data_IF_630640112780
#
_entry.id   IF_630640112780
#
_cell.length_a   1.000
_cell.length_b   1.000
_cell.length_c   1.000
_cell.angle_alpha   90.00
_cell.angle_beta   90.00
_cell.angle_gamma   90.00
#
_symmetry.space_group_name_H-M   'P 1'
#
loop_
_entity.id
_entity.type
_entity.pdbx_description
1 polymer ?
#
# COMPACT_ATOMS: atom_id res chain seq x y z
N UNK A 1 -1.51 -11.83 1.12
CA UNK A 1 -0.46 -10.92 0.76
C UNK A 1 0.51 -11.79 0.08
N UNK A 2 1.00 -10.65 -1.16
CA UNK A 2 2.12 -11.42 -2.08
C UNK A 2 3.80 -11.00 -1.69
N UNK A 3 4.90 -11.33 -2.14
CA UNK A 3 5.88 -10.49 -1.95
C UNK A 3 5.84 -9.53 -2.97
N UNK A 4 6.62 -8.34 -2.74
CA UNK A 4 6.31 -7.12 -3.81
C UNK A 4 8.02 -6.86 -4.18
N UNK A 5 8.04 -7.39 -5.80
CA UNK A 5 9.37 -6.99 -5.64
C UNK A 5 9.71 -5.75 -6.44
N UNK A 6 10.42 -5.10 -5.60
CA UNK A 6 10.90 -3.53 -6.03
C UNK A 6 11.60 -3.54 -7.59
N UNK A 7 11.19 -2.88 -8.43
CA UNK A 7 11.92 -2.08 -9.26
C UNK A 7 12.61 -1.40 -9.35
N UNK A 8 13.54 -0.78 -10.19
CA UNK A 8 13.90 0.65 -10.47
C UNK A 8 13.32 1.71 -10.64
N UNK A 9 13.44 2.34 -9.56
CA UNK A 9 12.44 3.71 -9.12
C UNK A 9 12.26 4.44 -10.82
N UNK A 10 11.28 4.86 -11.11
CA UNK A 10 10.99 6.11 -12.28
C UNK A 10 12.15 6.99 -12.56
N UNK A 11 12.61 7.53 -13.79
CA UNK A 11 13.57 8.42 -13.29
C UNK A 11 12.98 9.91 -12.99
N UNK A 12 11.07 10.11 -13.40
CA UNK A 12 10.95 11.17 -12.99
C UNK A 12 10.69 11.44 -11.71
N UNK A 13 10.03 10.47 -10.58
CA UNK A 13 10.65 10.44 -9.40
C UNK A 13 12.05 10.33 -9.07
N UNK A 14 13.53 10.12 -9.31
CA UNK A 14 14.73 10.52 -9.27
C UNK A 14 14.20 11.63 -9.17
N UNK A 15 14.57 12.43 -10.44
CA UNK A 15 14.95 13.71 -10.65
C UNK A 15 13.78 14.51 -9.88
N UNK A 16 12.67 14.18 -9.53
CA UNK A 16 11.66 15.00 -8.44
C UNK A 16 12.46 15.04 -7.00
N UNK A 17 12.69 13.51 -6.24
CA UNK A 17 13.40 13.53 -5.34
C UNK A 17 14.95 14.40 -5.22
N UNK A 18 15.32 14.20 -6.08
CA UNK A 18 17.09 14.99 -5.65
C UNK A 18 16.45 17.10 -5.61
N UNK A 19 15.69 17.24 -5.74
CA UNK A 19 15.56 18.75 -6.25
C UNK A 19 15.63 19.05 -4.97
N UNK A 20 16.58 20.10 -4.45
CA UNK A 20 16.80 20.71 -3.51
C UNK A 20 15.69 21.55 -2.70
N UNK A 21 15.21 20.87 -1.52
CA UNK A 21 14.07 21.49 -0.35
C UNK A 21 13.26 20.46 -0.94
N UNK A 22 12.70 19.99 -1.50
CA UNK A 22 11.74 18.84 -1.59
C UNK A 22 10.85 18.31 -0.98
N UNK A 23 9.61 18.38 -0.45
CA UNK A 23 9.17 17.69 0.11
C UNK A 23 8.17 16.46 -0.59
N UNK A 24 8.17 15.37 0.12
CA UNK A 24 6.73 14.08 -0.41
C UNK A 24 5.74 14.59 -0.75
N UNK A 25 5.48 14.68 -2.36
CA UNK A 25 4.34 14.52 -3.34
C UNK A 25 4.50 13.71 -4.12
N UNK A 26 2.74 12.33 -4.02
CA UNK A 26 2.84 11.37 -5.17
C UNK A 26 2.80 11.89 -6.10
N UNK A 27 3.58 12.05 -7.11
CA UNK A 27 3.69 12.45 -8.71
C UNK A 27 2.81 10.94 -9.52
N UNK A 28 2.17 11.23 -10.68
CA UNK A 28 1.96 10.35 -10.90
C UNK A 28 2.63 9.10 -11.91
N UNK A 29 3.93 9.81 -12.04
CA UNK A 29 5.26 8.51 -12.47
C UNK A 29 5.25 7.25 -11.39
N UNK A 30 5.45 7.93 -10.22
CA UNK A 30 5.74 7.03 -8.88
C UNK A 30 4.60 6.35 -8.73
N UNK A 31 3.32 6.28 -8.82
CA UNK A 31 1.79 5.99 -8.01
C UNK A 31 2.29 4.40 -9.68
N UNK A 32 2.10 5.31 -10.75
CA UNK A 32 2.15 4.48 -12.28
C UNK A 32 3.38 3.31 -11.78
N UNK A 33 4.26 3.32 -11.30
CA UNK A 33 5.52 2.76 -11.41
C UNK A 33 5.28 1.83 -10.38
N UNK A 34 4.72 2.26 -8.80
CA UNK A 34 4.18 1.57 -8.14
C UNK A 34 2.98 0.36 -7.66
N UNK A 35 2.02 0.88 -8.33
CA UNK A 35 1.04 0.09 -8.81
C UNK A 35 1.49 -1.32 -10.15
N UNK A 36 2.24 -1.26 -11.32
CA UNK A 36 3.04 -1.62 -11.96
C UNK A 36 3.24 -2.56 -11.37
N UNK A 37 4.06 -2.72 -10.58
CA UNK A 37 4.92 -3.85 -9.67
C UNK A 37 4.15 -4.50 -8.65
N UNK A 38 3.09 -3.74 -8.08
CA UNK A 38 1.89 -4.79 -7.06
C UNK A 38 1.52 -5.45 -7.96
N UNK A 39 1.40 -5.09 -9.73
CA UNK A 39 -0.39 -6.07 -10.44
C UNK A 39 -1.47 -5.23 -9.68
N UNK A 40 -1.19 -3.92 -9.72
CA UNK A 40 -2.85 -3.11 -9.38
C UNK A 40 -3.65 -4.03 -8.19
N UNK A 41 -3.07 -4.39 -7.21
CA UNK A 41 -3.28 -4.64 -6.26
C UNK A 41 -2.96 -4.24 -4.28
N UNK A 42 -3.79 -3.57 -3.93
CA UNK A 42 -3.25 -3.43 -2.58
C UNK A 42 -2.47 -4.18 -1.94
N UNK A 43 -1.25 -3.59 -1.62
CA UNK A 43 0.35 -4.48 -0.69
C UNK A 43 -0.15 -5.08 0.61
N UNK A 44 -1.37 -5.01 1.44
CA UNK A 44 -1.76 -5.54 2.34
C UNK A 44 -3.03 -6.27 2.43
N UNK A 45 -4.50 -6.15 1.81
CA UNK A 45 -5.42 -6.86 1.81
C UNK A 45 -6.03 -7.33 0.45
N UNK A 46 -4.36 -6.85 -0.95
CA UNK A 46 -4.85 -7.81 -1.86
C UNK A 46 -5.93 -7.77 -2.94
N UNK A 47 -6.79 -6.50 -2.27
CA UNK A 47 -8.04 -5.75 -2.99
C UNK A 47 -7.35 -5.10 -4.15
N UNK A 48 -8.10 -5.59 -5.08
CA UNK A 48 -7.56 -4.70 -6.42
C UNK A 48 -7.69 -3.38 -6.58
N UNK A 49 -6.80 -2.83 -7.08
CA UNK A 49 -6.55 -0.97 -6.84
C UNK A 49 -7.26 -0.98 -8.46
N UNK A 50 -8.22 0.00 -8.84
CA UNK A 50 -8.44 0.53 -10.43
C UNK A 50 -7.73 1.08 -10.70
N UNK A 51 -7.75 1.20 -12.30
CA UNK A 51 -6.54 1.65 -12.72
C UNK A 51 -6.82 2.99 -14.07
N UNK A 52 -6.27 3.76 -14.29
CA UNK A 52 -6.93 4.58 -15.04
C UNK A 52 -7.51 4.39 -16.71
N UNK A 53 -6.77 3.54 -16.93
CA UNK A 53 -7.35 2.55 -18.33
C UNK A 53 -8.82 1.66 -18.26
N UNK A 54 -9.59 1.99 -17.01
CA UNK A 54 -10.76 1.38 -16.74
C UNK A 54 -11.55 2.25 -16.36
N UNK A 55 -12.10 3.00 -17.69
CA UNK A 55 -13.08 4.43 -17.58
C UNK A 55 -14.78 3.54 -16.95
N UNK A 56 -14.61 3.62 -14.88
CA UNK A 56 -16.28 3.54 -14.69
C UNK A 56 -17.29 4.33 -15.22
N UNK A 57 -18.41 4.04 -15.83
CA UNK A 57 -19.26 4.78 -16.56
C UNK A 57 -20.63 4.53 -14.55
N UNK A 58 -20.61 5.04 -14.03
CA UNK A 58 -21.59 5.67 -13.19
C UNK A 58 -22.42 6.71 -13.24
N UNK A 59 -23.58 7.02 -13.19
CA UNK A 59 -24.55 7.90 -13.76
C UNK A 59 -24.67 8.75 -15.28
N UNK A 60 -23.55 7.89 -16.32
CA UNK A 60 -23.68 8.57 -17.24
C UNK A 60 -22.15 9.16 -17.30
N UNK A 61 -21.54 9.29 -16.51
CA UNK A 61 -20.52 9.99 -16.38
C UNK A 61 -19.08 9.18 -16.48
N UNK A 62 -18.59 9.43 -16.97
CA UNK A 62 -17.18 8.80 -17.18
C UNK A 62 -16.16 9.26 -16.05
N UNK A 63 -15.97 8.09 -15.12
CA UNK A 63 -14.95 8.52 -13.98
C UNK A 63 -13.59 8.62 -14.42
N UNK A 64 -12.70 9.50 -14.25
CA UNK A 64 -11.69 9.91 -14.08
C UNK A 64 -10.94 9.10 -12.44
N UNK A 65 -9.49 8.63 -12.68
CA UNK A 65 -8.89 8.34 -11.48
C UNK A 65 -9.05 9.17 -10.74
N UNK A 66 -9.39 9.03 -9.21
CA UNK A 66 -8.99 9.63 -8.05
C UNK A 66 -8.20 9.24 -7.49
N UNK A 67 -7.61 10.66 -6.47
CA UNK A 67 -6.56 10.09 -5.57
C UNK A 67 -7.58 9.38 -4.06
N UNK A 68 -8.52 9.06 -4.33
CA UNK A 68 -10.03 8.12 -3.64
C UNK A 68 -9.78 6.61 -4.30
N UNK A 69 -9.42 6.35 -5.01
CA UNK A 69 -8.76 4.83 -5.80
C UNK A 69 -7.70 4.43 -5.03
N UNK A 70 -6.91 4.94 -4.45
CA UNK A 70 -5.37 4.63 -3.69
C UNK A 70 -4.60 5.46 -2.61
N UNK A 71 -4.52 4.91 -2.10
CA UNK A 71 -2.76 5.44 -1.79
C UNK A 71 -1.56 5.13 -1.48
N UNK A 72 -0.66 5.76 -1.43
CA UNK A 72 0.61 5.63 -1.38
C UNK A 72 1.07 5.55 0.01
N UNK A 73 1.31 4.48 0.56
CA UNK A 73 1.73 3.91 2.21
C UNK A 73 2.92 4.09 2.23
N UNK A 74 4.06 4.70 3.39
CA UNK A 74 5.44 4.67 3.52
C UNK A 74 5.48 3.39 4.23
N UNK A 75 5.98 2.27 4.11
CA UNK A 75 6.02 1.08 5.18
C UNK A 75 6.86 1.99 6.84
N UNK A 76 8.08 2.25 6.46
CA UNK A 76 8.19 3.19 7.58
C UNK A 76 7.45 4.73 7.68
N UNK A 77 6.82 5.09 8.81
CA UNK A 77 6.05 5.87 8.52
C UNK A 77 7.06 7.31 8.30
N UNK A 78 6.77 8.16 7.62
CA UNK A 78 7.19 9.57 7.49
C UNK A 78 7.41 10.61 8.77
N UNK A 79 6.27 10.49 9.59
CA UNK A 79 6.92 10.63 11.00
C UNK A 79 7.91 10.33 11.87
N UNK A 80 7.71 9.07 11.57
CA UNK A 80 8.98 9.03 12.79
C UNK A 80 10.22 8.43 11.73
N UNK A 81 10.15 8.27 10.62
CA UNK A 81 11.95 8.23 9.91
C UNK A 81 11.34 9.40 8.48
N UNK A 82 11.58 10.29 8.64
CA UNK A 82 11.81 11.76 7.91
C UNK A 82 13.06 11.60 6.59
N UNK A 83 13.99 10.32 7.15
CA UNK A 83 15.13 10.76 6.25
C UNK A 83 14.44 9.36 4.88
N UNK A 84 13.51 8.41 5.32
CA UNK A 84 13.13 7.74 3.96
C UNK A 84 11.43 8.33 3.56
N UNK A 85 11.29 9.64 3.64
CA UNK A 85 10.26 9.93 3.03
C UNK A 85 10.10 9.84 1.64
N UNK A 86 11.37 9.71 0.86
CA UNK A 86 11.42 9.97 -0.77
C UNK A 86 12.19 8.85 -1.08
N UNK A 87 12.51 7.77 -0.52
CA UNK A 87 13.03 6.51 -0.57
C UNK A 87 11.78 5.69 -1.38
N UNK A 88 12.29 5.48 -2.67
CA UNK A 88 11.28 4.75 -3.25
C UNK A 88 10.85 3.09 -2.94
N UNK A 89 12.11 2.87 -1.90
CA UNK A 89 11.80 1.54 -1.55
C UNK A 89 11.08 1.07 -0.30
N UNK A 90 10.86 2.42 0.39
CA UNK A 90 10.13 2.87 1.41
C UNK A 90 8.45 2.81 1.04
N UNK A 91 7.74 2.33 0.14
CA UNK A 91 6.57 2.91 -0.57
C UNK A 91 6.40 1.54 -1.07
N UNK A 92 4.83 1.78 -1.30
CA UNK A 92 4.15 0.91 -1.47
C UNK A 92 2.64 1.61 -1.97
N UNK A 93 1.74 0.81 -2.65
CA UNK A 93 0.46 0.94 -2.64
C UNK A 93 -0.76 0.29 -2.51
N UNK A 94 -1.49 1.26 -1.53
CA UNK A 94 -2.57 0.80 -0.69
C UNK A 94 -3.97 0.80 -1.21
N UNK A 95 -5.33 0.11 -0.96
CA UNK A 95 -6.69 0.69 -1.40
C UNK A 95 -6.97 1.80 -0.28
N UNK A 96 -8.03 2.39 -0.47
CA UNK A 96 -8.28 3.59 0.47
C UNK A 96 -8.63 3.48 1.46
N UNK A 97 -8.31 2.12 1.84
CA UNK A 97 -8.30 1.30 3.35
C UNK A 97 -9.84 1.81 4.21
N UNK A 98 -10.77 1.94 3.52
CA UNK A 98 -11.83 1.65 4.17
C UNK A 98 -12.71 0.82 3.61
N UNK A 99 -14.36 0.45 4.27
CA UNK A 99 -15.01 -0.66 3.70
C UNK A 99 -16.22 0.09 4.79
N UNK A 100 -17.32 0.79 4.63
CA UNK A 100 -18.37 1.22 5.34
C UNK A 100 -18.03 1.81 6.39
N UNK A 101 -18.04 1.61 7.26
CA UNK A 101 -17.66 2.51 8.55
C UNK A 101 -16.16 1.75 9.03
N UNK A 102 -15.63 0.91 8.37
CA UNK A 102 -14.52 -0.16 9.06
C UNK A 102 -13.43 0.58 8.32
N UNK A 103 -11.84 0.87 9.18
CA UNK A 103 -10.85 1.11 8.27
C UNK A 103 -9.70 0.37 8.66
N UNK A 104 -9.18 -0.06 7.47
CA UNK A 104 -7.72 -1.03 7.32
C UNK A 104 -6.98 -0.72 6.55
N UNK A 105 -5.60 -1.01 6.37
CA UNK A 105 -4.97 -0.92 6.03
C UNK A 105 -4.12 0.29 6.21
N UNK A 106 -3.64 0.73 5.35
CA UNK A 106 -2.82 2.23 5.42
C UNK A 106 -3.16 3.25 6.59
N UNK A 107 -4.76 3.12 5.83
CA UNK A 107 -5.67 4.41 6.91
C UNK A 107 -5.84 4.04 8.17
N UNK A 108 -5.87 2.96 8.60
CA UNK A 108 -5.68 2.33 10.11
C UNK A 108 -4.53 2.62 10.33
N UNK A 109 -3.47 1.73 9.96
CA UNK A 109 -1.88 2.09 10.32
C UNK A 109 -1.96 3.53 10.88
N UNK A 110 -2.17 4.53 9.63
CA UNK A 110 -1.51 6.00 10.06
C UNK A 110 -0.23 6.00 10.15
N UNK A 111 0.78 6.74 11.42
CA UNK A 111 1.74 7.21 11.69
C UNK A 111 2.47 6.20 12.16
N UNK A 112 1.51 4.56 12.39
CA UNK A 112 2.28 3.33 13.37
C UNK A 112 3.56 2.93 12.59
N UNK A 113 4.53 2.79 13.20
CA UNK A 113 5.47 1.59 12.42
C UNK A 113 5.17 -0.23 12.81
N UNK A 114 5.21 -0.56 11.52
CA UNK A 114 5.08 -2.52 11.73
C UNK A 114 6.24 -3.01 11.83
N UNK A 115 6.53 -3.97 12.18
CA UNK A 115 7.67 -4.77 12.38
C UNK A 115 7.46 -5.92 10.84
N UNK A 116 7.15 -6.08 10.39
CA UNK A 116 7.16 -6.62 8.70
C UNK A 116 6.92 -5.44 7.91
N UNK A 117 7.55 -6.25 6.19
CA UNK A 117 6.94 -5.27 5.13
C UNK A 117 6.87 -6.12 3.89
N UNK A 118 5.66 -5.64 3.16
CA UNK A 118 5.69 -6.52 2.07
C UNK A 118 6.09 -6.67 1.00
N UNK A 119 7.51 -5.85 0.70
CA UNK A 119 8.88 -6.59 0.21
C UNK A 119 9.61 -7.56 0.64
N UNK A 120 9.55 -7.44 2.19
CA UNK A 120 10.23 -9.01 2.62
C UNK A 120 9.50 -10.32 2.56
N UNK A 121 11.32 -11.03 2.02
CA UNK A 121 10.62 -12.63 1.49
C UNK A 121 10.43 -13.30 2.97
N UNK A 122 11.31 -13.03 3.53
CA UNK A 122 11.50 -13.35 4.81
C UNK A 122 9.73 -13.80 5.52
N UNK A 123 9.47 -12.51 5.50
CA UNK A 123 8.24 -12.09 6.12
C UNK A 123 7.04 -12.83 5.52
N UNK A 124 6.99 -12.54 4.22
CA UNK A 124 5.85 -13.41 3.13
C UNK A 124 5.99 -15.07 3.29
N UNK A 125 7.09 -15.45 3.88
CA UNK A 125 7.11 -16.84 3.90
C UNK A 125 6.83 -17.18 5.70
N UNK A 126 5.96 -15.99 6.05
CA UNK A 126 5.34 -17.07 7.53
C UNK A 126 3.96 -16.87 7.26
N UNK A 127 3.37 -15.75 5.89
CA UNK A 127 2.22 -16.00 5.89
C UNK A 127 1.34 -16.61 5.65
N UNK A 128 0.37 -16.89 6.16
CA UNK A 128 -1.03 -18.39 6.23
C UNK A 128 -2.32 -17.79 5.74
N UNK A 129 -3.41 -18.44 5.30
CA UNK A 129 -4.50 -18.42 4.74
C UNK A 129 -5.23 -19.41 4.88
N UNK A 130 -6.39 -19.21 5.98
CA UNK A 130 -7.37 -20.18 6.81
C UNK A 130 -8.36 -20.47 5.45
N UNK A 131 -9.11 -21.56 5.27
CA UNK A 131 -10.55 -21.85 4.44
C UNK A 131 -11.38 -20.76 3.97
N UNK A 132 -11.84 -20.05 5.30
CA UNK A 132 -12.40 -19.26 5.13
C UNK A 132 -12.02 -17.74 4.70
N UNK A 133 -10.68 -17.34 4.35
CA UNK A 133 -9.73 -16.01 3.47
C UNK A 133 -9.35 -15.58 4.93
N UNK A 134 -8.99 -15.77 6.12
CA UNK A 134 -9.01 -14.87 6.97
C UNK A 134 -6.75 -15.10 7.07
N UNK A 135 -5.89 -14.18 7.27
CA UNK A 135 -4.87 -13.92 7.17
C UNK A 135 -4.26 -14.19 8.40
N UNK A 136 -3.19 -14.84 8.43
CA UNK A 136 -2.08 -15.17 9.63
C UNK A 136 -1.12 -15.35 9.69
N UNK A 137 -0.07 -15.16 10.08
CA UNK A 137 1.26 -15.33 10.32
C UNK A 137 2.12 -16.93 11.53
N UNK A 138 2.90 -17.03 11.60
CA UNK A 138 3.83 -18.02 12.00
C UNK A 138 4.71 -17.71 13.23
N UNK A 139 4.32 -15.85 12.46
CA UNK A 139 5.01 -14.93 14.36
C UNK A 139 3.47 -14.49 14.95
N UNK A 140 3.62 -14.43 15.93
CA UNK A 140 2.75 -13.61 17.15
C UNK A 140 2.62 -12.12 16.86
N UNK A 141 3.90 -11.59 16.70
CA UNK A 141 4.30 -10.07 16.88
C UNK A 141 3.67 -9.72 15.41
N UNK A 142 3.77 -10.43 13.89
CA UNK A 142 2.77 -10.09 12.67
C UNK A 142 1.91 -10.25 12.77
N UNK A 143 0.98 -11.41 13.61
CA UNK A 143 -0.55 -11.64 13.52
C UNK A 143 -0.84 -10.11 14.61
N UNK A 144 -0.43 -10.13 15.61
CA UNK A 144 -1.02 -9.01 16.46
C UNK A 144 -0.84 -7.48 15.47
N UNK A 145 0.05 -7.43 14.76
CA UNK A 145 0.41 -5.94 13.81
C UNK A 145 -0.91 -5.80 12.69
N UNK A 146 -1.10 -7.17 12.15
CA UNK A 146 -1.72 -7.67 10.79
C UNK A 146 -3.28 -7.11 11.68
N UNK A 147 -3.78 -8.12 12.74
CA UNK A 147 -5.19 -7.14 13.33
C UNK A 147 -5.42 -5.94 13.50
N UNK A 148 -4.52 -5.52 14.88
CA UNK A 148 -4.77 -4.64 15.65
C UNK A 148 -4.15 -3.02 14.34
N UNK A 149 -3.09 -2.91 13.94
CA UNK A 149 -2.70 -1.93 13.29
C UNK A 149 -2.92 -1.76 11.65
N UNK A 150 -3.30 -2.86 11.32
CA UNK A 150 -3.74 -3.13 9.89
C UNK A 150 -5.46 -3.14 10.00
N UNK A 151 -5.86 -4.34 10.44
CA UNK A 151 -7.41 -4.95 10.82
C UNK A 151 -7.98 -5.60 9.20
N UNK A 152 -6.67 -6.77 9.15
CA UNK A 152 -7.08 -7.36 7.96
C UNK A 152 -7.69 -8.37 7.65
N UNK A 153 -8.23 -8.77 9.08
CA UNK A 153 -9.29 -9.65 9.46
C UNK A 153 -11.07 -9.45 9.35
N UNK A 154 -11.15 -8.09 8.97
CA UNK A 154 -12.51 -7.63 9.28
C UNK A 154 -13.54 -8.49 8.03
N UNK A 155 -15.13 -8.45 8.58
CA UNK A 155 -15.71 -9.10 8.46
C UNK A 155 -16.09 -8.63 6.50
N UNK A 156 -15.76 -7.82 6.10
CA UNK A 156 -15.96 -6.86 5.14
C UNK A 156 -14.46 -7.12 3.93
N UNK A 157 -13.53 -7.57 4.53
CA UNK A 157 -12.69 -8.30 3.36
C UNK A 157 -12.27 -9.33 2.92
#
# INVERSE_FOLDING_TARGET
MILITKNKEPKEWTEYRNTPGVDYQAIPELVQSLLKEQGYICAYCMRRIPTKDKIYKKDGVNFVYTNEDHRVEHIKSREQHNDLKLDYTNMVVCCPGHIGAQDHCDRLKGPKDISFSPIDKQFIETIRYSSNGEISSTNDVYNNEMKDVLNLNTELL
#
